data_IF_651273778483
#
_entry.id   IF_651273778483
#
_cell.length_a   1.000
_cell.length_b   1.000
_cell.length_c   1.000
_cell.angle_alpha   90.00
_cell.angle_beta   90.00
_cell.angle_gamma   90.00
#
_symmetry.space_group_name_H-M   'P 1'
#
loop_
_entity.id
_entity.type
_entity.pdbx_description
1 polymer ?
#
# COMPACT_ATOMS: atom_id res chain seq x y z
N UNK A 1 -4.73 -12.70 13.98
CA UNK A 1 -5.16 -11.31 13.38
C UNK A 1 -5.78 -11.28 11.72
N UNK A 2 -6.91 -10.82 11.93
CA UNK A 2 -7.51 -10.66 10.62
C UNK A 2 -7.03 -10.29 9.14
N UNK A 3 -6.69 -11.01 8.44
CA UNK A 3 -6.18 -10.58 7.10
C UNK A 3 -7.28 -9.39 6.34
N UNK A 4 -6.22 -8.68 6.22
CA UNK A 4 -7.19 -7.63 5.79
C UNK A 4 -6.55 -7.79 4.11
N UNK A 5 -7.81 -7.65 3.55
CA UNK A 5 -7.67 -7.53 2.16
C UNK A 5 -7.12 -6.61 1.29
N UNK A 6 -6.30 -6.98 0.45
CA UNK A 6 -5.25 -5.68 -0.41
C UNK A 6 -6.11 -4.72 -0.69
N UNK A 7 -5.86 -3.76 -1.12
CA UNK A 7 -6.45 -2.66 -1.80
C UNK A 7 -5.97 -2.76 -3.20
N UNK A 8 -7.25 -2.69 -4.30
CA UNK A 8 -6.88 -2.44 -5.22
C UNK A 8 -6.36 -1.19 -5.60
N UNK A 9 -5.70 -1.09 -6.89
CA UNK A 9 -4.80 0.16 -7.61
C UNK A 9 -6.00 1.50 -7.29
N UNK A 10 -7.36 1.04 -7.88
CA UNK A 10 -8.46 2.25 -7.47
C UNK A 10 -8.74 2.81 -5.74
N UNK A 11 -8.77 1.64 -5.00
CA UNK A 11 -9.35 1.75 -4.11
C UNK A 11 -8.16 2.45 -3.32
N UNK A 12 -6.85 2.62 -3.44
CA UNK A 12 -5.92 3.51 -3.32
C UNK A 12 -5.72 4.51 -3.87
N UNK A 13 -6.29 4.87 -5.16
CA UNK A 13 -6.92 6.56 -5.67
C UNK A 13 -7.49 7.18 -4.55
N UNK A 14 -9.05 6.32 -3.83
CA UNK A 14 -9.93 6.88 -3.05
C UNK A 14 -9.23 7.01 -1.98
N UNK A 15 -8.22 6.10 -1.13
CA UNK A 15 -7.81 5.87 0.31
C UNK A 15 -7.14 7.48 0.11
N UNK A 16 -5.76 7.57 -1.07
CA UNK A 16 -5.30 9.17 -1.04
C UNK A 16 -5.85 9.77 -0.52
N UNK A 17 -7.01 10.43 -1.34
CA UNK A 17 -8.04 11.95 -1.10
C UNK A 17 -8.54 11.39 0.25
N UNK A 18 -8.56 10.38 0.80
CA UNK A 18 -9.36 10.12 1.78
C UNK A 18 -8.64 10.72 3.36
N UNK A 19 -7.11 10.14 3.16
CA UNK A 19 -6.19 10.35 4.06
C UNK A 19 -5.69 11.95 4.09
N UNK A 20 -5.56 12.95 2.55
CA UNK A 20 -4.98 13.73 2.25
C UNK A 20 -5.90 14.77 2.92
N UNK A 21 -7.54 14.06 2.84
CA UNK A 21 -8.77 15.29 3.53
C UNK A 21 -9.07 15.09 5.03
N UNK A 22 -8.05 13.96 5.88
CA UNK A 22 -8.29 13.49 6.90
C UNK A 22 -9.53 12.72 7.16
N UNK A 23 -10.54 13.22 6.37
CA UNK A 23 -11.72 12.82 6.55
C UNK A 23 -13.00 13.30 5.05
N UNK A 24 -13.55 12.63 4.34
CA UNK A 24 -14.57 13.08 3.27
C UNK A 24 -15.73 12.35 3.22
N UNK A 25 -16.57 13.34 2.12
CA UNK A 25 -17.95 13.22 1.96
C UNK A 25 -17.56 12.37 0.44
N UNK A 26 -18.57 11.71 0.38
CA UNK A 26 -18.92 10.68 -1.19
C UNK A 26 -18.74 11.55 -2.07
N UNK A 27 -19.26 12.90 -2.06
CA UNK A 27 -19.62 14.29 -3.07
C UNK A 27 -18.02 14.73 -3.38
N UNK A 28 -17.18 15.19 -2.02
CA UNK A 28 -15.53 15.83 -2.08
C UNK A 28 -14.87 14.55 -3.03
N UNK A 29 -15.35 12.93 -2.86
CA UNK A 29 -14.15 12.42 -3.35
C UNK A 29 -14.66 12.13 -4.57
N UNK A 30 -16.08 12.05 -5.23
CA UNK A 30 -16.32 12.35 -6.61
C UNK A 30 -15.72 13.18 -7.53
N UNK A 31 -16.17 14.23 -6.87
CA UNK A 31 -15.71 16.00 -7.33
C UNK A 31 -14.12 15.75 -7.61
N UNK A 32 -12.89 15.50 -6.85
CA UNK A 32 -11.77 15.41 -7.21
C UNK A 32 -11.35 14.15 -7.83
N UNK A 33 -11.76 13.03 -8.38
CA UNK A 33 -11.49 12.29 -8.70
C UNK A 33 -12.02 12.15 -10.71
N UNK A 34 -13.22 12.78 -10.54
CA UNK A 34 -13.99 12.71 -11.91
C UNK A 34 -12.91 13.78 -12.56
N UNK A 35 -12.15 14.66 -11.89
CA UNK A 35 -11.57 15.37 -12.72
C UNK A 35 -9.85 14.85 -12.86
N UNK A 36 -9.74 13.68 -12.69
CA UNK A 36 -8.52 12.93 -13.14
C UNK A 36 -8.37 11.93 -13.41
N UNK A 37 -9.71 10.94 -13.85
CA UNK A 37 -10.10 9.67 -14.08
C UNK A 37 -11.64 10.29 -15.02
N UNK A 38 -11.47 9.01 -15.56
CA UNK A 38 -12.96 8.82 -16.35
C UNK A 38 -14.08 7.87 -15.33
N UNK A 39 -13.71 7.93 -14.45
CA UNK A 39 -14.58 7.28 -13.37
C UNK A 39 -16.23 7.83 -13.64
N UNK A 40 -17.03 7.50 -13.53
CA UNK A 40 -18.38 7.94 -13.24
C UNK A 40 -18.51 7.74 -11.56
N UNK A 41 -19.61 8.96 -10.90
CA UNK A 41 -19.91 9.00 -9.94
C UNK A 41 -20.60 7.64 -8.94
N UNK A 42 -20.79 6.66 -9.69
CA UNK A 42 -21.34 5.07 -9.58
C UNK A 42 -20.34 4.30 -9.02
N UNK A 43 -19.12 4.44 -9.95
CA UNK A 43 -18.06 3.82 -9.77
C UNK A 43 -17.36 4.41 -8.44
N UNK A 44 -17.51 5.39 -8.36
CA UNK A 44 -16.69 5.99 -7.15
C UNK A 44 -16.95 5.64 -5.69
N UNK A 45 -18.44 5.64 -6.05
CA UNK A 45 -19.55 4.97 -4.63
C UNK A 45 -19.29 3.63 -4.25
N UNK A 46 -19.15 2.45 -5.71
CA UNK A 46 -18.94 1.43 -5.61
C UNK A 46 -17.45 0.99 -4.72
N UNK A 47 -16.19 1.90 -5.10
CA UNK A 47 -15.03 1.55 -4.63
C UNK A 47 -14.96 2.16 -3.11
N UNK A 48 -16.01 3.05 -2.43
CA UNK A 48 -15.81 3.21 -1.67
C UNK A 48 -16.81 2.55 -0.36
N UNK A 49 -18.07 1.91 -1.26
CA UNK A 49 -18.48 0.89 -0.42
C UNK A 49 -17.53 -0.41 -0.21
N UNK A 50 -16.57 -1.01 -1.37
CA UNK A 50 -15.75 -1.97 -0.95
C UNK A 50 -14.88 -1.51 0.07
N UNK A 51 -14.10 -0.37 -0.01
CA UNK A 51 -13.47 0.10 1.42
C UNK A 51 -14.55 0.31 2.28
N UNK A 52 -15.24 -0.07 2.44
CA UNK A 52 -16.06 0.21 3.93
C UNK A 52 -16.49 -1.39 4.31
N UNK A 53 -16.75 -2.58 3.42
CA UNK A 53 -16.55 -3.52 3.29
C UNK A 53 -15.25 -4.35 4.10
N UNK A 54 -14.36 -3.66 3.50
CA UNK A 54 -13.05 -4.38 4.01
C UNK A 54 -12.30 -3.16 5.18
N UNK A 55 -13.38 -2.95 5.65
CA UNK A 55 -13.21 -1.61 7.31
C UNK A 55 -12.02 -1.20 7.20
N UNK A 56 -11.64 -0.19 6.00
CA UNK A 56 -10.75 0.77 5.40
C UNK A 56 -11.35 1.89 5.67
N UNK A 57 -12.63 2.35 5.85
CA UNK A 57 -12.96 3.35 6.15
C UNK A 57 -14.32 2.84 6.93
N UNK A 58 -14.75 3.84 7.29
CA UNK A 58 -16.10 4.33 8.57
C UNK A 58 -17.10 5.35 7.86
N UNK A 59 -18.33 5.08 7.62
CA UNK A 59 -19.02 5.96 7.69
C UNK A 59 -19.93 6.36 9.22
N UNK A 60 -19.89 7.73 9.48
CA UNK A 60 -20.67 8.79 10.15
C UNK A 60 -21.74 8.82 9.51
N UNK A 61 -22.69 8.29 10.08
CA UNK A 61 -24.30 8.04 9.74
C UNK A 61 -25.33 8.85 10.11
N UNK A 62 -24.49 9.62 11.42
CA UNK A 62 -25.26 10.41 12.44
C UNK A 62 -25.42 11.61 11.45
N UNK A 63 -24.56 12.70 10.39
CA UNK A 63 -24.83 13.48 9.39
C UNK A 63 -25.08 13.30 8.18
N UNK A 64 -26.14 13.77 7.12
CA UNK A 64 -25.95 13.95 5.89
C UNK A 64 -25.82 15.10 5.19
N UNK A 65 -24.90 15.01 4.48
CA UNK A 65 -24.10 13.83 3.67
C UNK A 65 -23.39 13.33 4.55
N UNK A 66 -23.03 11.87 4.96
CA UNK A 66 -22.34 11.19 4.51
C UNK A 66 -20.69 11.47 4.79
N UNK A 67 -20.22 11.37 6.42
CA UNK A 67 -18.78 11.64 6.49
C UNK A 67 -17.61 10.09 6.18
N UNK A 68 -16.55 10.04 5.26
CA UNK A 68 -16.10 8.84 5.64
C UNK A 68 -14.48 9.32 6.44
N UNK A 69 -14.08 8.61 7.28
CA UNK A 69 -12.92 8.33 7.39
C UNK A 69 -12.13 7.23 7.74
N UNK A 70 -10.84 7.48 7.50
CA UNK A 70 -10.00 6.09 7.67
C UNK A 70 -9.76 5.47 8.55
N UNK A 71 -10.11 3.97 9.16
CA UNK A 71 -9.83 3.35 10.05
C UNK A 71 -8.15 2.57 9.84
N UNK A 72 -7.55 3.41 8.83
CA UNK A 72 -5.87 2.47 8.83
C UNK A 72 -5.38 3.94 8.36
N UNK A 73 -4.16 4.20 8.74
CA UNK A 73 -2.84 5.46 8.75
C UNK A 73 -2.64 5.06 7.73
N UNK A 74 -2.25 6.07 6.53
CA UNK A 74 -1.56 5.82 5.07
C UNK A 74 -0.10 4.74 5.56
N UNK A 75 1.16 4.91 6.35
CA UNK A 75 1.66 4.94 6.70
C UNK A 75 1.69 3.41 7.15
N UNK A 76 0.64 2.69 7.79
CA UNK A 76 0.01 1.44 8.24
C UNK A 76 -0.30 0.29 7.38
N UNK A 77 -1.31 1.05 6.10
CA UNK A 77 -1.33 0.52 4.81
C UNK A 77 -0.40 0.51 3.78
N UNK A 78 0.47 0.94 3.90
CA UNK A 78 1.40 1.18 2.72
C UNK A 78 2.72 0.08 3.48
N UNK A 79 2.82 0.12 4.39
CA UNK A 79 3.44 -0.84 5.53
C UNK A 79 2.92 -2.63 5.10
N UNK A 80 2.05 -2.66 5.45
CA UNK A 80 0.99 -3.70 4.82
C UNK A 80 1.02 -4.37 3.79
N UNK A 81 1.04 -3.59 3.01
CA UNK A 81 1.25 -3.93 1.23
C UNK A 81 2.35 -4.26 0.69
N UNK A 82 3.13 -3.24 1.68
CA UNK A 82 4.68 -3.93 0.93
C UNK A 82 5.31 -4.55 1.42
N UNK A 83 4.84 -5.28 2.82
CA UNK A 83 4.87 -6.48 3.47
C UNK A 83 4.83 -7.51 2.89
N UNK A 84 3.36 -7.85 2.69
CA UNK A 84 2.25 -8.86 1.92
C UNK A 84 3.40 -8.89 0.77
N UNK A 85 4.17 -7.97 -0.42
CA UNK A 85 4.17 -8.05 -1.18
C UNK A 85 5.92 -8.69 -1.09
N UNK A 86 6.38 -8.69 -0.40
CA UNK A 86 7.64 -8.79 -0.11
C UNK A 86 8.01 -10.17 0.47
N UNK A 87 6.92 -10.79 1.21
CA UNK A 87 6.69 -12.28 1.65
C UNK A 87 6.79 -12.71 0.30
N UNK A 88 5.59 -13.01 -0.18
CA UNK A 88 5.54 -13.40 -1.76
C UNK A 88 6.84 -13.90 -2.31
N UNK A 89 7.92 -13.05 -2.40
CA UNK A 89 9.11 -12.45 -2.91
C UNK A 89 9.96 -14.17 -2.04
N UNK A 90 10.43 -14.88 -3.48
CA UNK A 90 11.64 -15.52 -2.80
C UNK A 90 12.85 -14.43 -2.08
N UNK A 91 13.20 -14.90 -1.00
CA UNK A 91 14.30 -14.30 0.09
C UNK A 91 15.93 -13.92 -0.84
N UNK A 92 15.81 -14.40 -1.87
CA UNK A 92 17.29 -14.02 -2.82
C UNK A 92 16.82 -12.94 -3.86
N UNK A 93 16.03 -13.18 -3.75
CA UNK A 93 14.71 -11.25 -4.72
C UNK A 93 14.50 -10.34 -4.33
N UNK A 94 14.41 -10.48 -2.67
CA UNK A 94 14.77 -9.04 -2.44
C UNK A 94 15.31 -7.94 -2.24
N UNK A 95 16.62 -8.46 -2.17
CA UNK A 95 17.87 -7.65 -2.75
C UNK A 95 17.44 -6.61 -4.20
N UNK A 96 17.23 -7.40 -5.03
CA UNK A 96 17.13 -6.90 -6.18
C UNK A 96 15.93 -6.36 -6.54
N UNK A 97 14.91 -6.94 -6.25
CA UNK A 97 13.27 -5.88 -5.87
C UNK A 97 13.49 -4.06 -5.43
N UNK A 98 14.54 -4.13 -3.96
CA UNK A 98 14.77 -3.30 -3.40
C UNK A 98 15.49 -2.16 -4.67
N UNK A 99 16.62 -2.86 -5.09
CA UNK A 99 17.64 -2.36 -5.98
C UNK A 99 16.88 -1.33 -7.49
N UNK A 100 15.75 -2.05 -8.39
CA UNK A 100 15.26 -1.90 -8.98
C UNK A 100 14.25 -1.18 -8.91
N UNK A 101 13.68 -0.96 -7.62
CA UNK A 101 12.91 0.43 -7.13
C UNK A 101 13.59 1.78 -6.37
N UNK A 102 14.82 1.69 -6.05
CA UNK A 102 15.81 2.45 -6.10
C UNK A 102 15.95 3.48 -7.01
N UNK A 103 16.42 2.91 -8.24
CA UNK A 103 16.87 3.05 -9.50
C UNK A 103 15.52 4.13 -10.76
N UNK A 104 14.47 3.05 -10.35
CA UNK A 104 13.43 3.35 -11.23
C UNK A 104 12.46 4.51 -10.64
N UNK A 105 12.58 4.92 -9.13
CA UNK A 105 11.55 5.80 -8.86
C UNK A 105 12.12 7.01 -8.31
N UNK A 106 11.14 8.28 -8.28
CA UNK A 106 11.51 9.88 -7.66
C UNK A 106 12.14 9.62 -6.34
N UNK A 107 12.75 9.37 -5.90
CA UNK A 107 13.12 9.93 -4.54
C UNK A 107 13.42 10.81 -3.93
N UNK A 108 13.05 11.56 -2.64
CA UNK A 108 13.76 12.84 -2.47
C UNK A 108 15.16 12.31 -1.90
N UNK A 109 16.22 13.69 -1.69
CA UNK A 109 17.25 13.42 -1.53
C UNK A 109 17.78 12.87 0.23
N UNK A 110 16.57 13.75 1.10
CA UNK A 110 16.53 13.66 2.17
C UNK A 110 16.09 12.18 2.90
N UNK A 111 15.55 11.25 1.83
CA UNK A 111 15.06 10.07 2.26
C UNK A 111 15.98 9.22 1.79
N UNK A 112 17.06 9.28 0.38
CA UNK A 112 17.71 8.57 0.26
C UNK A 112 18.88 8.13 1.98
N UNK A 113 19.21 9.55 2.35
CA UNK A 113 20.19 9.53 3.06
C UNK A 113 19.52 9.10 4.51
N UNK A 114 18.31 9.06 4.50
CA UNK A 114 17.69 8.01 5.51
C UNK A 114 18.37 6.51 5.29
N UNK A 115 17.58 6.57 3.94
CA UNK A 115 17.52 5.12 3.47
C UNK A 115 18.65 4.54 3.85
N UNK A 116 20.33 5.60 3.37
CA UNK A 116 21.66 4.91 3.61
C UNK A 116 21.75 4.44 4.86
N UNK A 117 21.60 5.89 5.62
CA UNK A 117 21.71 5.45 7.32
C UNK A 117 20.97 3.92 7.69
N UNK A 118 19.93 3.67 6.88
CA UNK A 118 19.14 2.39 8.00
C UNK A 118 19.88 1.61 7.33
N UNK A 119 20.36 1.18 6.10
CA UNK A 119 21.09 0.54 5.12
C UNK A 119 22.82 -0.21 5.86
N UNK A 120 23.45 1.25 6.08
CA UNK A 120 24.23 0.86 7.50
C UNK A 120 24.20 0.25 8.35
N UNK A 121 23.19 0.26 9.38
CA UNK A 121 22.67 -0.22 10.60
C UNK A 121 22.95 -1.85 10.09
N UNK A 122 21.73 -1.74 8.84
CA UNK A 122 21.24 -3.36 8.42
C UNK A 122 22.54 -4.16 8.05
N UNK A 123 23.68 -3.33 7.23
CA UNK A 123 24.45 -4.24 7.29
C UNK A 123 25.85 -5.33 8.39
N UNK A 124 25.20 -4.49 9.46
CA UNK A 124 25.96 -4.77 10.68
C UNK A 124 25.33 -6.22 11.07
N UNK A 125 24.19 -7.03 11.13
CA UNK A 125 23.06 -7.49 11.20
C UNK A 125 22.97 -8.51 10.01
N UNK A 126 22.60 -8.09 9.09
CA UNK A 126 22.96 -8.99 7.87
C UNK A 126 23.33 -10.38 7.82
N UNK A 127 22.64 -11.55 7.45
CA UNK A 127 23.68 -12.83 6.98
C UNK A 127 24.30 -12.57 5.95
N UNK A 128 25.46 -13.29 5.75
CA UNK A 128 26.28 -13.11 4.73
C UNK A 128 25.49 -13.45 3.05
N UNK A 129 24.35 -14.51 3.67
CA UNK A 129 23.61 -15.58 2.89
C UNK A 129 22.44 -15.69 3.16
N UNK A 130 21.30 -15.74 2.17
CA UNK A 130 19.88 -15.68 2.67
C UNK A 130 19.49 -17.32 1.68
N UNK A 131 18.98 -18.06 2.66
CA UNK A 131 18.68 -19.29 2.04
C UNK A 131 17.53 -18.96 0.88
N UNK A 132 17.44 -20.17 0.03
CA UNK A 132 15.93 -19.97 -1.11
C UNK A 132 14.92 -20.59 -0.34
N UNK A 133 13.71 -19.63 -0.33
CA UNK A 133 12.42 -20.27 0.42
C UNK A 133 11.64 -20.11 -1.03
N UNK A 134 11.84 -20.26 -2.03
CA UNK A 134 11.08 -21.10 -3.16
C UNK A 134 10.50 -22.81 -3.08
N UNK A 135 8.86 -22.61 -3.45
CA UNK A 135 8.56 -24.07 -3.43
C UNK A 135 8.92 -24.80 -3.94
N UNK A 136 9.71 -25.90 -3.41
CA UNK A 136 10.53 -26.93 -3.54
C UNK A 136 11.80 -26.57 -4.76
N UNK A 137 13.02 -26.68 -4.13
CA UNK A 137 14.27 -26.86 -3.71
C UNK A 137 14.60 -28.08 -4.33
N UNK A 138 13.89 -29.14 -3.99
CA UNK A 138 14.09 -30.16 -4.36
C UNK A 138 13.59 -31.32 -4.81
N UNK A 139 13.37 -30.41 -6.77
CA UNK A 139 12.91 -31.41 -7.88
C UNK A 139 13.70 -31.08 -8.92
N UNK A 140 15.06 -31.57 -8.70
CA UNK A 140 16.03 -31.56 -10.29
C UNK A 140 17.18 -32.23 -9.71
N UNK A 141 17.46 -33.02 -9.04
CA UNK A 141 18.55 -34.04 -9.04
C UNK A 141 18.06 -35.47 -9.90
N UNK A 142 18.78 -35.24 -11.25
CA UNK A 142 18.50 -36.77 -12.33
C UNK A 142 19.16 -38.01 -11.72
#
# INVERSE_FOLDING_TARGET
>A
MKEVESMSRAEWQVMRIIWTLGQATSKQVIEILERKTDWKSATIKTLIGRLQKKNFLQADETNRPYVYKPLISENAAIHESVTELFDNLCCMKKGMAIDDLINNSEISQSDIVKIMQTLNQKVKTAPETVNCNCLEADLNEE
#
